data_IF_539675251949
#
_entry.id   IF_539675251949
#
_cell.length_a   1.000
_cell.length_b   1.000
_cell.length_c   1.000
_cell.angle_alpha   90.00
_cell.angle_beta   90.00
_cell.angle_gamma   90.00
#
_symmetry.space_group_name_H-M   'P 1'
#
loop_
_entity.id
_entity.type
_entity.pdbx_description
1 polymer ?
#
# COMPACT_ATOMS: atom_id res chain seq x y z
N UNK A 1 -6.48 16.32 6.16
CA UNK A 1 -6.60 15.61 4.82
C UNK A 1 -7.74 14.12 4.65
N UNK A 2 -8.62 14.27 3.96
CA UNK A 2 -9.10 12.64 3.82
C UNK A 2 -8.03 11.67 4.29
N UNK A 3 -9.01 10.45 4.98
CA UNK A 3 -8.45 9.27 5.26
C UNK A 3 -8.13 8.31 4.10
N UNK A 4 -9.38 9.14 2.64
CA UNK A 4 -8.93 8.04 0.87
C UNK A 4 -8.84 9.28 0.40
N UNK A 5 -7.74 9.63 0.06
CA UNK A 5 -7.48 10.56 -1.57
C UNK A 5 -8.51 9.70 -2.39
N UNK A 6 -9.02 8.30 -2.60
CA UNK A 6 -9.46 7.56 -4.13
C UNK A 6 -10.46 7.92 -3.86
N UNK A 7 -11.33 8.33 -2.83
CA UNK A 7 -12.68 8.16 -3.06
C UNK A 7 -13.60 9.72 -3.42
N UNK A 8 -14.65 9.67 -3.86
CA UNK A 8 -15.46 10.55 -3.73
C UNK A 8 -16.81 10.03 -3.51
N UNK A 9 -17.22 11.62 -3.30
CA UNK A 9 -18.97 11.55 -3.21
C UNK A 9 -20.29 11.94 -4.22
N UNK A 10 -21.44 11.62 -4.37
CA UNK A 10 -21.77 11.74 -5.36
C UNK A 10 -23.35 11.80 -4.76
N UNK A 11 -24.17 12.82 -4.66
CA UNK A 11 -25.48 13.19 -4.53
C UNK A 11 -26.32 12.36 -5.20
N UNK A 12 -27.23 11.56 -4.67
CA UNK A 12 -27.93 11.04 -5.71
C UNK A 12 -29.38 10.55 -4.70
N UNK A 13 -30.43 10.82 -5.46
CA UNK A 13 -31.88 10.78 -4.89
C UNK A 13 -31.86 10.11 -4.12
N UNK A 14 -31.20 8.71 -3.61
CA UNK A 14 -31.31 7.65 -2.45
C UNK A 14 -29.97 8.57 -1.50
N UNK A 15 -30.06 9.52 -1.28
CA UNK A 15 -29.02 9.79 -0.39
C UNK A 15 -27.21 10.50 -1.11
N UNK A 16 -25.99 10.25 -0.07
CA UNK A 16 -24.88 10.26 -0.73
C UNK A 16 -24.38 9.28 -0.59
N UNK A 17 -23.76 8.77 -2.10
CA UNK A 17 -22.89 7.46 -2.74
C UNK A 17 -21.57 7.45 -2.26
N UNK A 18 -20.91 6.73 -2.27
CA UNK A 18 -19.49 6.63 -2.01
C UNK A 18 -18.91 6.06 -3.56
N UNK A 19 -17.67 6.51 -3.87
CA UNK A 19 -17.52 5.71 -5.33
C UNK A 19 -15.60 5.87 -5.40
N UNK A 20 -14.94 4.81 -5.26
CA UNK A 20 -13.51 4.82 -5.67
C UNK A 20 -13.00 5.13 -6.78
N UNK A 21 -12.00 6.18 -7.49
CA UNK A 21 -11.32 5.68 -8.27
C UNK A 21 -10.24 4.43 -8.72
N UNK A 22 -10.12 4.27 -9.78
CA UNK A 22 -9.35 3.23 -10.21
C UNK A 22 -10.12 2.36 -9.74
N UNK A 23 -11.38 1.59 -9.69
CA UNK A 23 -11.72 0.51 -9.54
C UNK A 23 -11.91 -0.19 -10.55
N UNK A 24 -11.64 -1.01 -11.42
CA UNK A 24 -11.44 -2.06 -12.43
C UNK A 24 -12.89 -2.50 -13.17
N UNK A 25 -14.09 -2.31 -12.63
CA UNK A 25 -14.96 -3.42 -12.71
C UNK A 25 -16.39 -2.49 -13.11
N UNK A 26 -16.27 -0.80 -13.16
CA UNK A 26 -17.39 -0.46 -13.20
C UNK A 26 -17.27 1.01 -13.20
N UNK A 27 -18.03 1.75 -14.58
CA UNK A 27 -18.37 2.99 -14.37
C UNK A 27 -19.35 3.55 -13.06
N UNK A 28 -19.04 4.52 -12.34
CA UNK A 28 -19.15 5.27 -11.26
C UNK A 28 -21.06 5.62 -11.03
N UNK A 29 -21.15 5.66 -12.27
CA UNK A 29 -22.58 6.08 -13.00
C UNK A 29 -23.97 5.12 -13.13
N UNK A 30 -23.13 4.04 -13.49
CA UNK A 30 -24.26 3.34 -14.69
C UNK A 30 -24.00 1.56 -13.90
N UNK A 31 -22.89 1.35 -13.28
CA UNK A 31 -22.20 -0.30 -12.59
C UNK A 31 -22.00 -0.96 -13.93
N UNK A 32 -21.48 -0.47 -14.88
CA UNK A 32 -21.38 -1.35 -16.07
C UNK A 32 -19.69 -1.27 -16.15
N UNK A 33 -18.90 -2.43 -17.02
CA UNK A 33 -17.55 -2.55 -17.05
C UNK A 33 -17.88 -1.16 -17.82
N UNK A 34 -16.85 -0.42 -17.66
CA UNK A 34 -16.04 0.90 -18.46
C UNK A 34 -15.88 0.45 -20.00
N UNK A 35 -16.72 1.58 -20.74
CA UNK A 35 -16.31 0.94 -22.18
C UNK A 35 -14.91 1.41 -22.79
N UNK A 36 -14.57 2.48 -22.15
CA UNK A 36 -13.43 2.96 -22.34
C UNK A 36 -12.32 2.22 -22.05
N UNK A 37 -10.94 1.93 -22.30
CA UNK A 37 -9.86 1.49 -22.07
C UNK A 37 -8.59 2.90 -22.13
N UNK A 38 -8.00 2.59 -21.09
CA UNK A 38 -6.72 2.95 -20.61
C UNK A 38 -5.70 2.55 -20.92
N UNK A 39 -4.88 2.72 -22.10
CA UNK A 39 -3.66 2.15 -22.61
C UNK A 39 -2.28 2.81 -22.05
N UNK A 40 -1.80 1.82 -20.89
CA UNK A 40 -0.82 1.93 -19.99
C UNK A 40 0.13 2.05 -20.99
N UNK A 41 1.04 3.30 -20.60
CA UNK A 41 2.18 3.28 -21.58
C UNK A 41 3.68 3.32 -20.12
N UNK A 42 4.55 2.80 -20.58
CA UNK A 42 5.29 2.61 -22.32
C UNK A 42 4.56 0.98 -22.89
N UNK A 43 3.96 0.21 -21.83
CA UNK A 43 3.71 -1.39 -22.47
C UNK A 43 2.63 -1.61 -23.35
N UNK A 44 1.79 -0.81 -23.44
CA UNK A 44 0.39 -0.48 -24.46
C UNK A 44 -0.40 -1.85 -23.88
N UNK A 45 -0.42 -2.14 -22.51
CA UNK A 45 -1.55 -2.88 -21.93
C UNK A 45 -2.98 -2.00 -21.91
N UNK A 46 -3.86 -2.87 -22.08
CA UNK A 46 -5.16 -2.25 -21.84
C UNK A 46 -5.58 -2.58 -20.58
N UNK A 47 -5.70 -1.31 -19.96
CA UNK A 47 -6.83 -1.60 -18.49
C UNK A 47 -7.84 -0.68 -18.40
N UNK A 48 -9.16 -0.61 -17.49
CA UNK A 48 -9.98 -0.37 -17.26
C UNK A 48 -9.74 1.35 -17.24
N UNK A 49 -10.80 2.28 -18.20
CA UNK A 49 -10.39 3.62 -17.97
C UNK A 49 -10.51 4.27 -16.44
N UNK A 50 -10.92 3.30 -15.46
CA UNK A 50 -10.52 4.04 -14.25
C UNK A 50 -9.97 3.78 -13.75
N UNK A 51 -8.78 2.99 -14.12
CA UNK A 51 -7.14 3.10 -13.49
C UNK A 51 -6.14 3.68 -13.85
N UNK A 52 -6.49 4.76 -14.88
CA UNK A 52 -5.84 6.09 -14.80
C UNK A 52 -5.68 7.20 -13.45
N UNK A 53 -6.48 6.93 -12.85
CA UNK A 53 -7.01 7.34 -11.60
C UNK A 53 -6.24 7.37 -10.80
N UNK A 54 -5.75 5.55 -11.11
CA UNK A 54 -5.13 5.01 -9.51
C UNK A 54 -3.63 5.03 -10.09
N UNK A 55 -2.44 6.02 -9.20
CA UNK A 55 -1.06 6.00 -9.04
C UNK A 55 -0.56 4.49 -9.50
N UNK A 56 -1.14 3.28 -8.88
CA UNK A 56 -0.91 2.11 -9.04
C UNK A 56 -0.87 1.15 -9.89
N UNK A 57 -1.47 1.78 -11.05
CA UNK A 57 -1.60 1.69 -12.27
C UNK A 57 -0.93 2.25 -14.03
N UNK A 58 -0.11 3.16 -13.32
CA UNK A 58 0.05 4.35 -14.32
C UNK A 58 1.65 4.74 -14.03
N UNK A 59 2.26 3.68 -13.13
CA UNK A 59 3.49 3.65 -13.48
C UNK A 59 4.26 3.24 -14.77
N UNK A 60 5.45 4.09 -15.01
CA UNK A 60 6.31 4.48 -14.37
C UNK A 60 5.88 6.01 -14.75
N UNK A 61 4.95 6.34 -15.66
CA UNK A 61 4.19 7.48 -16.01
C UNK A 61 4.63 7.90 -17.41
N UNK A 62 4.14 9.92 -17.65
CA UNK A 62 4.99 10.26 -18.59
C UNK A 62 4.37 11.43 -18.34
N UNK A 63 5.68 12.74 -18.86
CA UNK A 63 5.26 14.37 -18.36
C UNK A 63 4.37 14.83 -19.54
N UNK A 64 3.58 14.12 -20.25
CA UNK A 64 2.61 14.88 -21.06
C UNK A 64 1.36 14.22 -20.80
N UNK A 65 1.11 13.04 -19.77
CA UNK A 65 -0.01 12.48 -19.30
C UNK A 65 -1.36 12.94 -18.57
N UNK A 66 -2.07 12.18 -17.91
CA UNK A 66 -2.92 12.42 -16.81
C UNK A 66 -2.16 13.24 -15.51
N UNK A 67 -3.22 13.08 -14.34
CA UNK A 67 -2.64 13.67 -13.46
C UNK A 67 -1.38 12.57 -12.61
N UNK A 68 -2.40 11.54 -12.68
CA UNK A 68 -1.45 10.07 -11.71
C UNK A 68 -0.15 9.74 -12.55
N UNK A 69 -0.42 9.95 -14.13
CA UNK A 69 0.94 9.43 -14.99
C UNK A 69 1.92 10.77 -14.60
N UNK A 70 1.66 11.49 -14.64
CA UNK A 70 2.36 12.80 -14.74
C UNK A 70 2.93 12.70 -12.75
N UNK A 71 2.21 12.33 -11.62
CA UNK A 71 2.68 12.13 -10.41
C UNK A 71 3.46 11.07 -10.42
N UNK A 72 3.49 9.90 -11.13
CA UNK A 72 4.16 8.66 -11.47
C UNK A 72 5.45 9.21 -12.04
N UNK A 73 5.48 9.69 -12.77
CA UNK A 73 6.67 9.78 -14.00
C UNK A 73 7.26 11.13 -12.78
N UNK A 74 6.87 12.32 -12.23
CA UNK A 74 8.18 12.76 -11.04
C UNK A 74 8.47 11.86 -10.16
N UNK A 75 7.65 11.30 -9.51
CA UNK A 75 8.44 10.17 -8.46
C UNK A 75 9.72 8.97 -9.51
N UNK A 76 8.95 8.53 -10.44
CA UNK A 76 10.31 8.15 -11.06
C UNK A 76 11.63 8.84 -11.75
N UNK A 77 11.18 9.76 -12.12
CA UNK A 77 12.56 11.01 -11.76
C UNK A 77 13.18 11.36 -10.57
N UNK A 78 12.54 11.61 -9.55
CA UNK A 78 13.33 11.44 -8.47
C UNK A 78 14.09 10.37 -8.03
N UNK A 79 13.31 9.23 -7.76
CA UNK A 79 14.22 7.89 -7.86
C UNK A 79 15.58 7.63 -8.96
N UNK A 80 15.56 7.92 -10.27
CA UNK A 80 16.49 8.32 -11.03
C UNK A 80 17.54 9.14 -10.69
N UNK A 81 16.82 10.65 -10.33
CA UNK A 81 18.00 11.85 -9.83
C UNK A 81 18.59 11.41 -8.77
N UNK A 82 18.00 10.97 -7.95
CA UNK A 82 18.76 10.47 -6.62
C UNK A 82 19.52 9.45 -6.29
N UNK A 83 19.46 8.45 -7.63
CA UNK A 83 19.93 7.44 -7.74
C UNK A 83 19.71 6.20 -6.19
N UNK A 84 18.48 6.38 -6.06
CA UNK A 84 17.77 5.43 -4.67
C UNK A 84 17.94 4.13 -5.34
N UNK A 85 18.82 3.61 -3.82
CA UNK A 85 19.26 1.79 -4.60
C UNK A 85 17.93 1.19 -4.05
N UNK A 86 16.99 1.04 -2.62
CA UNK A 86 15.74 1.03 -2.46
C UNK A 86 14.80 1.71 -2.80
N UNK A 87 13.68 1.49 -2.85
CA UNK A 87 12.20 1.89 -2.83
C UNK A 87 11.39 1.01 -2.36
N UNK A 88 10.35 1.78 -1.04
CA UNK A 88 9.77 0.92 -0.18
C UNK A 88 7.82 1.20 -0.88
N UNK A 89 7.22 0.76 -1.45
CA UNK A 89 5.83 0.92 -1.31
C UNK A 89 4.77 0.38 -0.17
N UNK A 90 4.07 0.88 0.45
CA UNK A 90 3.51 0.61 1.27
C UNK A 90 2.02 0.68 0.82
N UNK A 91 1.38 -0.49 0.89
CA UNK A 91 -0.01 -0.70 0.42
C UNK A 91 -1.21 -1.77 1.56
N UNK A 92 -2.08 -1.72 1.07
CA UNK A 92 -2.77 -2.25 2.10
C UNK A 92 -3.89 -3.08 1.27
N UNK A 93 -4.13 -4.37 1.12
CA UNK A 93 -4.76 -5.25 0.53
C UNK A 93 -5.98 -5.85 0.85
N UNK A 94 -7.11 -5.94 -0.43
CA UNK A 94 -8.70 -6.63 0.42
C UNK A 94 -8.26 -7.94 0.70
N UNK A 95 -8.61 -8.46 2.06
CA UNK A 95 -8.67 -8.88 2.86
C UNK A 95 -9.30 -10.90 2.31
N UNK A 96 -9.87 -10.73 0.71
CA UNK A 96 -10.38 -11.86 -0.07
C UNK A 96 -9.40 -12.24 -0.99
N UNK A 97 -7.87 -11.26 -1.08
CA UNK A 97 -6.60 -11.80 -1.49
C UNK A 97 -5.47 -12.81 -1.00
N UNK A 98 -5.03 -13.50 -1.72
CA UNK A 98 -4.03 -14.30 -0.91
C UNK A 98 -2.63 -13.09 -1.27
N UNK A 99 -2.37 -12.05 -1.22
CA UNK A 99 -1.48 -11.07 -1.39
C UNK A 99 -1.55 -10.31 -0.30
N UNK A 100 -2.53 -10.25 0.45
CA UNK A 100 -2.67 -9.38 1.85
C UNK A 100 -1.48 -10.25 2.84
N UNK A 101 -0.67 -9.37 3.45
CA UNK A 101 0.81 -9.76 4.30
C UNK A 101 1.79 -10.26 4.08
N UNK A 102 1.92 -9.69 2.71
CA UNK A 102 3.45 -9.88 1.35
C UNK A 102 4.07 -8.97 1.38
N UNK A 103 5.32 -9.35 0.93
CA UNK A 103 6.25 -8.65 -0.08
C UNK A 103 6.42 -8.82 -0.89
N UNK A 104 5.92 -8.37 -1.99
CA UNK A 104 5.74 -7.92 -3.56
C UNK A 104 7.12 -7.36 -4.20
N UNK A 105 7.61 -8.03 -4.84
CA UNK A 105 9.01 -8.08 -4.80
C UNK A 105 9.19 -7.92 -6.65
N UNK A 106 9.83 -7.13 -7.80
CA UNK A 106 10.93 -7.42 -8.60
C UNK A 106 12.24 -7.94 -8.51
N UNK A 107 12.46 -8.98 -9.65
CA UNK A 107 13.61 -9.49 -9.67
C UNK A 107 14.78 -9.30 -9.01
N UNK A 108 15.49 -8.49 -9.55
CA UNK A 108 16.43 -7.49 -8.68
C UNK A 108 16.23 -7.73 -7.35
N UNK A 109 15.77 -7.70 -6.08
CA UNK A 109 15.22 -7.70 -5.01
C UNK A 109 14.96 -8.98 -4.12
N UNK A 110 15.27 -10.13 -4.92
CA UNK A 110 14.46 -12.00 -4.43
C UNK A 110 15.05 -12.31 -3.68
N UNK A 111 16.51 -11.74 -3.69
CA UNK A 111 16.93 -12.35 -2.50
C UNK A 111 17.10 -11.70 -0.92
N UNK A 112 16.93 -10.04 -1.14
CA UNK A 112 16.53 -9.81 0.32
C UNK A 112 15.40 -10.11 0.10
N UNK A 113 14.04 -10.05 -0.11
CA UNK A 113 12.60 -10.13 0.24
C UNK A 113 12.58 -11.96 0.99
N UNK A 114 13.01 -12.60 0.31
CA UNK A 114 13.64 -14.08 0.79
C UNK A 114 13.78 -14.44 2.22
N UNK A 115 14.55 -13.61 1.61
CA UNK A 115 15.58 -13.48 3.73
C UNK A 115 14.59 -12.63 4.72
N UNK A 116 14.66 -11.65 3.76
CA UNK A 116 13.55 -10.98 4.99
C UNK A 116 12.43 -11.60 5.80
N UNK A 117 11.33 -12.13 4.54
CA UNK A 117 10.04 -12.69 4.59
C UNK A 117 10.39 -14.11 5.72
N UNK A 118 11.55 -15.11 5.47
CA UNK A 118 11.62 -15.92 6.64
C UNK A 118 12.28 -15.64 8.28
N UNK A 119 12.85 -14.48 7.89
CA UNK A 119 13.28 -13.73 8.96
C UNK A 119 11.67 -13.10 9.92
N UNK A 120 10.90 -12.54 9.38
CA UNK A 120 9.62 -12.45 9.79
C UNK A 120 8.80 -13.37 10.18
N UNK A 121 8.96 -14.15 9.72
CA UNK A 121 8.12 -15.90 9.85
C UNK A 121 8.55 -16.31 11.00
N UNK A 122 10.21 -16.20 11.24
CA UNK A 122 10.15 -16.70 12.65
C UNK A 122 10.25 -15.54 14.01
N UNK A 123 9.49 -14.57 13.80
CA UNK A 123 9.11 -13.35 14.77
C UNK A 123 8.13 -13.75 15.57
N UNK A 124 7.09 -13.04 16.13
CA UNK A 124 5.95 -13.05 16.61
C UNK A 124 5.25 -12.96 16.76
N UNK A 125 5.19 -12.56 15.06
CA UNK A 125 4.08 -12.33 14.61
C UNK A 125 2.52 -13.46 14.22
N UNK A 126 1.51 -12.59 14.70
CA UNK A 126 0.60 -13.82 14.59
C UNK A 126 -0.05 -14.26 12.97
N UNK A 127 0.51 -13.32 11.75
CA UNK A 127 0.48 -13.74 10.40
C UNK A 127 1.47 -13.39 9.82
N UNK A 128 2.26 -14.82 9.45
CA UNK A 128 3.46 -14.65 8.61
C UNK A 128 3.67 -13.46 7.46
N UNK A 129 4.72 -13.17 6.90
CA UNK A 129 4.82 -12.16 5.69
C UNK A 129 5.45 -12.86 4.73
N UNK A 130 4.59 -13.15 3.34
CA UNK A 130 5.50 -14.16 2.40
C UNK A 130 6.12 -13.31 2.02
N UNK A 131 6.43 -13.93 0.38
CA UNK A 131 6.80 -13.09 -0.10
C UNK A 131 6.47 -13.76 -1.59
N UNK A 132 6.09 -12.78 -2.61
CA UNK A 132 5.56 -12.94 -4.04
C UNK A 132 6.36 -12.06 -5.39
N UNK A 133 6.53 -12.61 -6.14
CA UNK A 133 7.54 -11.93 -7.31
C UNK A 133 6.37 -11.28 -8.03
N UNK A 134 6.85 -10.35 -8.55
CA UNK A 134 6.22 -8.79 -9.20
C UNK A 134 6.33 -9.62 -10.70
N UNK A 135 4.63 -9.93 -11.06
CA UNK A 135 4.67 -10.56 -12.69
C UNK A 135 4.87 -9.39 -13.21
N UNK A 136 5.76 -10.12 -14.49
CA UNK A 136 6.25 -9.51 -15.41
C UNK A 136 5.29 -8.91 -16.75
N UNK A 137 3.81 -9.50 -16.64
CA UNK A 137 2.88 -9.31 -17.78
C UNK A 137 1.82 -8.57 -16.98
N UNK A 138 2.08 -7.89 -15.84
CA UNK A 138 1.49 -7.04 -15.12
C UNK A 138 2.07 -5.18 -14.85
N UNK A 139 1.31 -4.28 -15.96
CA UNK A 139 2.16 -3.31 -16.10
C UNK A 139 1.20 -2.25 -14.92
N UNK A 140 1.79 -1.06 -15.10
CA UNK A 140 1.52 0.15 -14.23
C UNK A 140 1.37 0.09 -12.90
N UNK A 141 2.24 -0.98 -12.18
CA UNK A 141 2.12 -1.33 -10.69
C UNK A 141 3.61 -0.57 -10.14
N UNK A 142 3.88 0.05 -9.26
CA UNK A 142 5.09 0.26 -8.68
C UNK A 142 6.25 -0.97 -8.46
N UNK A 143 6.22 -1.75 -7.79
CA UNK A 143 6.75 -2.98 -7.75
C UNK A 143 7.04 -3.67 -8.98
N UNK A 144 6.55 -3.60 -9.97
CA UNK A 144 7.06 -3.42 -11.45
C UNK A 144 7.74 -2.35 -12.16
N UNK A 145 7.21 -1.64 -12.59
CA UNK A 145 7.94 -0.32 -13.04
C UNK A 145 9.08 0.22 -12.68
N UNK A 146 8.93 0.71 -11.25
CA UNK A 146 9.97 0.78 -10.87
C UNK A 146 11.49 -0.09 -10.78
N UNK A 147 11.46 -1.29 -10.94
CA UNK A 147 12.11 -2.09 -11.21
C UNK A 147 12.97 -1.91 -12.64
N UNK A 148 11.88 -1.82 -13.20
CA UNK A 148 11.76 -2.13 -15.25
C UNK A 148 12.84 -0.94 -15.91
N UNK A 149 12.58 0.57 -14.74
CA UNK A 149 12.85 1.42 -15.66
C UNK A 149 13.81 2.24 -14.59
N UNK A 150 14.33 1.81 -13.60
CA UNK A 150 15.44 2.07 -12.77
C UNK A 150 16.52 1.08 -12.18
N UNK A 151 17.37 1.96 -11.96
CA UNK A 151 18.37 0.68 -10.85
C UNK A 151 17.75 0.57 -9.59
N UNK A 152 17.12 0.98 -9.17
CA UNK A 152 16.40 0.58 -8.20
C UNK A 152 15.75 -0.86 -7.17
N UNK A 153 15.70 -0.90 -6.46
CA UNK A 153 15.00 -2.25 -6.04
C UNK A 153 13.96 -2.09 -6.03
N UNK A 154 12.80 -2.54 -6.37
CA UNK A 154 11.32 -1.85 -5.59
C UNK A 154 10.69 -3.18 -4.70
N UNK A 155 10.07 -2.92 -3.81
CA UNK A 155 9.63 -3.86 -2.46
C UNK A 155 8.09 -3.03 -2.25
N UNK A 156 7.02 -3.70 -2.77
CA UNK A 156 5.68 -3.47 -2.61
C UNK A 156 5.42 -4.11 -1.44
N UNK A 157 4.94 -3.81 0.46
CA UNK A 157 4.74 -4.43 1.47
C UNK A 157 2.97 -4.46 1.34
N UNK A 158 2.64 -5.25 1.22
CA UNK A 158 0.85 -5.28 1.75
C UNK A 158 0.84 -5.77 3.07
N UNK A 159 -0.11 -5.59 3.64
CA UNK A 159 -1.28 -5.76 5.08
C UNK A 159 -2.10 -5.91 5.15
N UNK A 160 -3.40 -6.61 5.39
CA UNK A 160 -4.62 -6.66 5.47
C UNK A 160 -5.42 -5.13 5.75
N UNK A 161 -6.30 -4.90 4.79
CA UNK A 161 -7.18 -4.16 4.74
C UNK A 161 -8.31 -4.03 5.30
N UNK A 162 -8.96 -3.98 6.65
CA UNK A 162 -9.74 -4.64 7.35
C UNK A 162 -11.09 -3.94 6.98
N UNK A 163 -11.03 -2.64 6.06
CA UNK A 163 -12.38 -2.19 5.31
C UNK A 163 -12.85 -2.45 4.29
N UNK A 164 -14.05 -3.10 3.93
CA UNK A 164 -14.35 -3.08 2.61
C UNK A 164 -15.20 -2.15 2.10
N UNK A 165 -14.90 -1.04 1.83
CA UNK A 165 -15.73 -0.21 1.33
C UNK A 165 -16.88 -0.31 -0.08
N UNK A 166 -16.33 -1.31 -0.60
CA UNK A 166 -17.89 -1.74 -1.68
C UNK A 166 -19.14 -1.97 -2.00
N UNK A 167 -18.82 -2.63 0.08
CA UNK A 167 -20.20 -3.11 0.56
C UNK A 167 -20.73 -2.46 1.50
N UNK A 168 -20.24 -1.33 2.19
CA UNK A 168 -20.35 -0.85 3.26
C UNK A 168 -20.52 0.88 3.19
N UNK A 169 -20.85 1.86 3.66
CA UNK A 169 -21.32 2.95 3.81
C UNK A 169 -19.77 4.12 4.19
N UNK A 170 -19.63 4.93 5.02
CA UNK A 170 -18.49 5.57 4.90
C UNK A 170 -17.70 4.92 5.83
N UNK A 171 -16.52 4.66 5.71
CA UNK A 171 -15.40 4.73 6.92
C UNK A 171 -15.26 6.15 7.57
N UNK A 172 -15.26 5.93 9.03
CA UNK A 172 -14.90 6.62 10.00
C UNK A 172 -13.78 6.60 10.59
N UNK A 173 -13.68 7.30 11.66
CA UNK A 173 -12.40 7.84 12.09
C UNK A 173 -12.48 6.08 13.07
N UNK A 174 -13.13 5.61 14.18
CA UNK A 174 -13.39 4.56 14.55
C UNK A 174 -12.91 3.14 13.83
N UNK A 175 -13.94 3.08 12.93
CA UNK A 175 -13.36 2.01 11.99
C UNK A 175 -12.24 2.12 11.51
N UNK A 176 -11.45 3.31 11.00
CA UNK A 176 -9.87 3.47 10.64
C UNK A 176 -9.10 2.60 11.59
N UNK A 177 -9.62 3.54 12.87
CA UNK A 177 -8.10 2.93 13.70
C UNK A 177 -8.66 1.45 14.62
N UNK A 178 -9.59 1.05 14.62
CA UNK A 178 -10.07 -0.11 14.92
C UNK A 178 -9.88 -1.31 13.91
N UNK A 179 -10.47 -0.85 12.82
CA UNK A 179 -10.21 -2.49 11.84
C UNK A 179 -11.66 -3.29 12.03
N UNK A 180 -12.49 -2.67 12.70
CA UNK A 180 -13.89 -3.65 13.17
C UNK A 180 -14.75 -3.76 12.39
N UNK A 181 -14.72 -3.99 11.43
CA UNK A 181 -15.87 -3.73 10.56
C UNK A 181 -16.77 -4.82 10.71
N UNK A 182 -17.73 -4.62 10.82
CA UNK A 182 -18.92 -5.52 11.12
C UNK A 182 -18.80 -6.83 9.88
N UNK A 183 -18.84 -6.11 8.47
CA UNK A 183 -18.81 -7.86 8.07
C UNK A 183 -17.79 -8.42 7.88
N UNK A 184 -16.65 -8.12 7.97
CA UNK A 184 -15.29 -8.26 8.15
C UNK A 184 -15.06 -9.08 9.03
N UNK A 185 -15.51 -8.74 10.25
CA UNK A 185 -15.51 -9.39 11.50
C UNK A 185 -16.24 -10.97 11.40
N UNK A 186 -17.65 -10.52 11.04
CA UNK A 186 -18.17 -11.83 10.33
C UNK A 186 -17.77 -12.67 9.33
N UNK A 187 -17.03 -12.24 8.38
CA UNK A 187 -16.15 -13.39 7.36
C UNK A 187 -15.16 -13.98 8.34
N UNK A 188 -14.33 -13.39 8.82
CA UNK A 188 -13.90 -14.06 9.85
C UNK A 188 -13.99 -14.95 10.74
N UNK A 189 -15.11 -15.03 11.75
CA UNK A 189 -15.81 -16.13 11.84
C UNK A 189 -16.24 -17.04 11.47
N UNK A 190 -16.29 -16.58 9.66
CA UNK A 190 -16.75 -18.11 9.38
C UNK A 190 -15.24 -18.71 8.45
N UNK A 191 -13.99 -18.08 8.61
CA UNK A 191 -12.93 -18.32 8.40
C UNK A 191 -12.74 -18.30 6.73
N UNK A 192 -13.41 -16.94 6.16
CA UNK A 192 -13.57 -16.86 4.84
C UNK A 192 -12.51 -15.55 4.35
N UNK A 193 -11.43 -15.41 5.13
CA UNK A 193 -10.34 -14.30 4.98
C UNK A 193 -8.73 -15.08 5.20
N UNK A 194 -8.21 -14.32 4.56
CA UNK A 194 -6.70 -15.33 4.31
C UNK A 194 -5.99 -14.21 5.99
N UNK A 195 -6.49 -12.94 6.60
CA UNK A 195 -6.05 -12.87 7.83
C UNK A 195 -6.86 -12.99 8.67
N UNK A 196 -6.43 -13.55 10.13
CA UNK A 196 -7.33 -14.34 10.96
C UNK A 196 -7.77 -13.08 11.67
N UNK A 197 -9.10 -12.17 11.32
CA UNK A 197 -9.50 -11.51 11.94
C UNK A 197 -10.50 -11.89 13.03
N UNK A 198 -10.40 -11.40 14.42
CA UNK A 198 -10.87 -11.94 15.57
C UNK A 198 -12.11 -10.82 15.79
N UNK A 199 -12.52 -10.72 17.28
CA UNK A 199 -13.58 -9.20 18.19
C UNK A 199 -12.23 -8.14 18.48
N UNK A 200 -10.96 -8.61 18.11
CA UNK A 200 -9.81 -7.60 18.17
C UNK A 200 -9.68 -6.32 17.32
N UNK A 201 -10.15 -6.96 16.09
CA UNK A 201 -10.42 -6.20 14.51
C UNK A 201 -9.05 -6.33 13.71
N UNK A 202 -8.45 -5.13 13.07
CA UNK A 202 -7.48 -4.87 12.76
C UNK A 202 -6.52 -3.84 12.70
N UNK A 203 -6.24 -3.12 13.81
CA UNK A 203 -5.84 -2.17 14.12
C UNK A 203 -4.91 -1.44 13.27
N UNK A 204 -5.26 0.38 13.55
CA UNK A 204 -4.00 0.67 12.20
C UNK A 204 -2.60 0.85 13.53
N UNK A 205 -2.40 1.09 14.31
CA UNK A 205 -1.23 0.60 15.06
C UNK A 205 -0.21 -1.13 14.57
N UNK A 206 -1.24 -2.02 14.70
CA UNK A 206 -1.10 -3.51 13.72
C UNK A 206 -0.31 -3.25 12.65
N UNK A 207 -1.28 -2.77 11.71
CA UNK A 207 -1.07 -2.45 10.25
C UNK A 207 0.06 -2.03 9.69
N UNK A 208 0.35 -0.31 10.91
CA UNK A 208 1.76 0.40 10.81
C UNK A 208 3.08 -0.94 11.25
N UNK A 209 2.71 -1.15 12.41
CA UNK A 209 4.14 -2.08 12.95
C UNK A 209 4.18 -2.74 12.08
N UNK A 210 3.32 -3.95 11.68
CA UNK A 210 3.98 -4.57 10.20
C UNK A 210 4.58 -4.27 9.03
N UNK A 211 4.09 -2.79 9.09
CA UNK A 211 4.70 -2.36 7.43
C UNK A 211 6.24 -1.71 8.20
N UNK A 212 6.13 -1.18 9.29
CA UNK A 212 7.58 -0.61 9.57
C UNK A 212 8.57 -1.83 10.05
N UNK A 213 8.18 -2.84 10.46
CA UNK A 213 9.42 -3.62 10.89
C UNK A 213 9.35 -4.99 9.29
N UNK A 214 8.61 -4.56 8.66
CA UNK A 214 8.97 -5.31 7.54
C UNK A 214 9.93 -4.50 6.83
N UNK A 215 10.02 -2.99 6.90
CA UNK A 215 11.30 -2.54 5.75
C UNK A 215 12.04 -2.61 6.86
N UNK A 216 12.59 -2.69 8.11
CA UNK A 216 13.57 -2.48 9.15
C UNK A 216 14.26 -4.38 8.98
N UNK A 217 13.03 -4.85 8.63
CA UNK A 217 13.94 -6.49 8.43
C UNK A 217 14.62 -6.37 6.82
N UNK A 218 14.14 -5.92 6.34
CA UNK A 218 14.56 -5.51 4.61
C UNK A 218 16.03 -4.58 4.61
N UNK A 219 15.57 -3.80 5.34
CA UNK A 219 17.34 -3.03 5.69
C UNK A 219 18.48 -3.92 6.10
N UNK A 220 17.67 -4.34 7.02
CA UNK A 220 19.07 -5.42 7.93
C UNK A 220 19.03 -6.55 7.27
N UNK A 221 18.67 -7.07 6.39
CA UNK A 221 18.74 -7.97 5.28
C UNK A 221 19.69 -7.33 3.85
N UNK A 222 19.45 -6.49 3.53
CA UNK A 222 20.12 -5.38 2.72
C UNK A 222 21.66 -4.99 3.13
N UNK A 223 21.92 -4.93 4.29
CA UNK A 223 22.64 -4.58 4.82
C UNK A 223 23.83 -5.52 5.38
N UNK A 224 23.20 -6.81 5.44
CA UNK A 224 24.13 -8.28 5.30
C UNK A 224 24.91 -8.35 4.30
N UNK A 225 23.64 -8.51 2.95
CA UNK A 225 24.40 -8.61 1.71
C UNK A 225 24.85 -7.64 0.95
N UNK A 226 24.52 -6.20 1.13
CA UNK A 226 25.37 -4.82 0.86
C UNK A 226 26.23 -4.05 1.95
N UNK A 227 27.19 -4.70 2.35
CA UNK A 227 27.92 -3.79 3.34
C UNK A 227 28.27 -2.66 2.97
N UNK A 228 28.59 -2.47 1.74
CA UNK A 228 29.25 -1.13 1.28
C UNK A 228 27.97 -0.25 1.07
N UNK A 229 27.32 -0.32 1.17
CA UNK A 229 25.84 0.56 0.94
C UNK A 229 25.11 -0.16 2.28
N UNK A 230 25.41 0.37 3.43
CA UNK A 230 24.66 0.05 4.73
C UNK A 230 24.06 1.52 5.15
N UNK A 231 22.39 0.97 4.98
CA UNK A 231 21.30 1.97 5.81
C UNK A 231 21.49 1.83 7.22
N UNK A 232 21.66 2.80 8.18
CA UNK A 232 20.95 2.94 9.35
C UNK A 232 19.67 3.76 9.87
N UNK A 233 18.94 3.29 10.44
CA UNK A 233 17.97 4.15 10.65
C UNK A 233 17.59 3.92 12.48
N UNK A 234 17.65 5.06 13.50
CA UNK A 234 17.98 5.08 13.98
C UNK A 234 16.50 5.46 14.84
N UNK A 235 16.06 5.16 16.19
CA UNK A 235 14.79 5.51 17.06
C UNK A 235 13.64 4.88 16.87
N UNK A 236 13.37 4.09 15.46
CA UNK A 236 12.50 3.33 14.71
C UNK A 236 11.93 2.65 15.91
N UNK A 237 10.75 2.49 16.54
CA UNK A 237 9.86 1.52 17.84
C UNK A 237 10.09 0.17 16.97
N UNK A 238 10.09 -0.44 18.14
CA UNK A 238 10.03 -2.11 17.58
C UNK A 238 8.57 -2.24 17.30
N UNK A 239 8.11 -3.20 16.46
CA UNK A 239 6.95 -3.92 16.86
C UNK A 239 5.69 -4.46 17.89
N UNK A 240 6.77 -4.70 18.64
CA UNK A 240 5.74 -4.74 19.84
C UNK A 240 6.00 -3.53 21.42
N UNK A 241 6.29 -2.66 20.82
CA UNK A 241 6.59 -1.01 21.29
C UNK A 241 4.97 -0.50 21.03
N UNK A 242 5.12 -0.66 19.49
CA UNK A 242 4.02 -0.20 18.58
C UNK A 242 2.62 -0.95 19.29
N UNK A 243 1.85 -2.28 19.22
CA UNK A 243 1.50 -2.89 19.92
C UNK A 243 1.00 -2.07 21.42
N UNK A 244 2.19 -2.48 21.83
CA UNK A 244 2.06 -2.35 23.71
C UNK A 244 1.57 -0.76 23.84
N UNK A 245 1.76 0.69 23.22
CA UNK A 245 1.64 1.54 23.34
C UNK A 245 1.01 2.30 22.69
N UNK A 246 0.64 1.25 20.97
CA UNK A 246 -0.12 2.24 20.60
C UNK A 246 0.83 3.05 19.50
N UNK A 247 0.22 4.25 18.30
CA UNK A 247 1.31 4.98 17.43
C UNK A 247 1.45 6.06 17.94
N UNK A 248 0.25 6.98 19.28
CA UNK A 248 0.34 8.13 19.66
C UNK A 248 1.83 8.35 19.94
N UNK A 249 2.67 7.62 20.98
CA UNK A 249 3.67 7.73 21.60
C UNK A 249 4.63 8.25 20.51
N UNK A 250 4.59 7.71 19.42
CA UNK A 250 5.87 7.62 18.03
C UNK A 250 5.84 9.07 17.29
N UNK A 251 4.31 9.61 17.10
CA UNK A 251 3.96 11.18 16.56
C UNK A 251 5.14 12.07 17.17
N UNK A 252 5.13 13.16 16.54
CA UNK A 252 5.91 14.79 16.78
C UNK A 252 4.50 15.43 17.38
N UNK A 253 4.66 16.11 18.83
CA UNK A 253 3.13 16.58 19.36
C UNK A 253 2.97 17.89 18.27
N UNK A 254 2.20 17.87 17.62
CA UNK A 254 1.96 19.26 16.87
C UNK A 254 2.07 20.59 17.36
N UNK A 255 1.63 20.31 18.67
CA UNK A 255 1.69 21.75 19.72
C UNK A 255 2.87 22.19 19.58
N UNK A 256 4.16 21.48 19.53
CA UNK A 256 5.69 21.51 19.98
C UNK A 256 6.46 21.76 18.72
N UNK A 257 6.22 22.15 17.44
CA UNK A 257 6.65 23.13 16.38
C UNK A 257 5.41 23.28 15.43
N UNK A 258 5.33 24.30 15.19
CA UNK A 258 4.03 25.10 14.96
C UNK A 258 4.63 25.52 13.33
N UNK A 259 5.88 25.98 13.47
CA UNK A 259 6.64 26.22 12.15
C UNK A 259 6.87 25.52 11.37
N UNK A 260 6.72 23.87 11.33
CA UNK A 260 7.20 22.80 10.67
C UNK A 260 6.22 22.40 9.93
N UNK A 261 4.75 23.02 10.37
CA UNK A 261 3.69 22.17 9.65
C UNK A 261 3.66 23.36 8.46
N UNK A 262 4.01 22.10 7.41
CA UNK A 262 3.56 22.29 5.77
C UNK A 262 2.06 22.07 5.86
N UNK A 263 1.32 23.23 5.82
CA UNK A 263 -0.56 23.35 5.45
C UNK A 263 -0.48 23.17 3.61
N UNK A 264 -0.48 22.50 3.31
CA UNK A 264 -1.10 22.67 1.44
C UNK A 264 -2.53 23.33 1.83
N UNK A 265 -2.78 24.20 1.17
CA UNK A 265 -3.97 25.25 0.88
C UNK A 265 -4.73 24.68 -0.38
#
# INVERSE_FOLDING_TARGET
GEAYPRFFHVNTPWGVKRWRYGDRVASPLDSWPDPEVYIHFPSGQNLAYMDVRNANRTWPGRPDGLLAERTCFAAMELIRNEKADIVMDFHEAELEYAVENTIVVHEKGQSVAAMASMMLTSQTFDVPIGMEFSPKALHGLSHREIGDHSEAVSYLAEVAEPMLDRIRGITDEELLMSGKDRFVMKAGEHKLLYAPIDENGWPVHKRTARHVTTLMTILQVHNMLSPDKTVILEGIPTYAEMMNKGLGPFFADPGASPAERVFYD
#
